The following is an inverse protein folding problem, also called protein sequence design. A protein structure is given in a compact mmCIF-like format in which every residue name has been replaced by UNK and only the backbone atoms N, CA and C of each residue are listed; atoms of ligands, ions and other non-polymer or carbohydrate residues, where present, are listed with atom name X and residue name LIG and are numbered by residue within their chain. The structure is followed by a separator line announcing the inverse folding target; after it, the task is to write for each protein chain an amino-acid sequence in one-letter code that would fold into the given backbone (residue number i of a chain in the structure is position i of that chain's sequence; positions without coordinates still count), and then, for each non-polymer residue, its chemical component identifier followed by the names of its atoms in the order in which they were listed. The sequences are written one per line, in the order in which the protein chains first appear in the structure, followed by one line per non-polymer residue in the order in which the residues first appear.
data_IF_348061872611
#
_entry.id   IF_348061872611
#
_cell.length_a   1.000
_cell.length_b   1.000
_cell.length_c   1.000
_cell.angle_alpha   90.00
_cell.angle_beta   90.00
_cell.angle_gamma   90.00
#
_symmetry.space_group_name_H-M   'P 1'
#
loop_
_entity.id
_entity.type
_entity.pdbx_description
1 polymer ?
#
# COMPACT_ATOMS: atom_id res chain seq x y z
N UNK A 1 -24.70 10.68 29.69
CA UNK A 1 -24.83 9.88 28.62
C UNK A 1 -24.19 9.56 28.22
N UNK A 2 -23.83 7.78 28.34
CA UNK A 2 -22.75 7.49 28.15
C UNK A 2 -22.54 7.05 26.78
N UNK A 3 -21.35 8.05 25.72
CA UNK A 3 -20.72 7.23 24.22
C UNK A 3 -20.25 6.16 24.68
N UNK A 4 -20.75 4.91 24.30
CA UNK A 4 -19.90 4.24 24.01
C UNK A 4 -19.11 3.96 23.04
N UNK A 5 -18.01 4.46 22.98
CA UNK A 5 -16.75 4.67 21.92
C UNK A 5 -16.57 3.35 21.33
N UNK A 6 -17.16 3.54 19.80
CA UNK A 6 -17.36 2.33 19.38
C UNK A 6 -16.02 1.84 18.70
N UNK A 7 -15.29 0.91 19.38
CA UNK A 7 -13.92 0.51 19.04
C UNK A 7 -13.88 -0.35 18.04
N UNK A 8 -13.37 0.38 16.77
CA UNK A 8 -13.02 0.14 15.40
C UNK A 8 -11.93 -1.68 15.74
N UNK A 9 -12.47 -2.50 15.88
CA UNK A 9 -11.66 -3.66 15.49
C UNK A 9 -11.49 -4.19 14.33
N UNK A 10 -10.71 -3.79 13.51
CA UNK A 10 -10.40 -4.51 12.31
C UNK A 10 -10.04 -5.74 12.13
N UNK A 11 -11.08 -6.18 11.63
CA UNK A 11 -10.72 -7.18 10.88
C UNK A 11 -9.25 -7.44 10.32
N UNK A 12 -8.06 -8.24 11.14
CA UNK A 12 -7.02 -8.46 10.34
C UNK A 12 -7.32 -9.96 9.66
N UNK A 13 -6.67 -10.07 8.30
CA UNK A 13 -6.76 -11.85 8.81
C UNK A 13 -5.38 -12.46 9.39
N UNK A 14 -4.76 -11.71 9.90
CA UNK A 14 -3.79 -12.09 10.93
C UNK A 14 -3.12 -11.28 11.92
N UNK A 15 -2.53 -10.02 11.05
CA UNK A 15 -2.44 -8.83 11.94
C UNK A 15 -2.18 -7.61 11.46
N UNK A 16 -2.53 -6.16 11.86
CA UNK A 16 -1.98 -5.13 11.11
C UNK A 16 -1.01 -4.32 11.48
N UNK A 17 -0.59 -4.66 12.61
CA UNK A 17 0.34 -3.87 13.34
C UNK A 17 1.27 -5.22 14.43
N UNK A 18 1.84 -6.43 13.46
CA UNK A 18 3.02 -6.80 14.04
C UNK A 18 2.98 -6.69 15.59
N UNK A 19 2.31 -7.78 16.41
CA UNK A 19 3.07 -7.66 17.79
C UNK A 19 2.57 -6.56 18.53
N UNK A 20 2.32 -6.40 19.92
CA UNK A 20 2.19 -5.76 20.62
C UNK A 20 3.40 -5.13 20.68
N UNK A 21 3.49 -3.92 20.34
CA UNK A 21 4.84 -2.93 19.97
C UNK A 21 4.63 -2.19 21.20
N UNK A 22 5.07 -2.48 22.33
CA UNK A 22 5.07 -1.42 23.95
C UNK A 22 6.36 -0.61 23.39
N UNK A 23 6.42 0.53 22.36
CA UNK A 23 7.63 1.50 22.41
C UNK A 23 7.07 2.84 22.12
N UNK A 24 7.39 3.21 23.07
CA UNK A 24 6.79 5.64 23.16
C UNK A 24 7.05 5.81 21.87
N UNK A 25 7.95 5.44 20.64
CA UNK A 25 7.74 6.30 19.85
C UNK A 25 7.06 5.20 18.62
N UNK A 26 6.08 4.63 18.67
CA UNK A 26 5.31 3.63 18.18
C UNK A 26 4.17 5.01 17.12
N UNK A 27 4.21 5.04 15.84
CA UNK A 27 3.17 5.46 15.28
C UNK A 27 2.12 4.82 15.07
N UNK A 28 0.81 5.49 15.54
CA UNK A 28 -0.50 4.76 15.75
C UNK A 28 -0.68 4.20 14.91
N UNK A 29 -1.40 2.94 14.28
CA UNK A 29 -1.88 2.19 13.46
C UNK A 29 -3.01 3.38 12.57
N UNK A 30 -3.09 2.99 11.27
CA UNK A 30 -4.02 4.24 10.65
C UNK A 30 -3.72 5.86 10.68
N UNK A 31 -2.33 6.38 11.13
CA UNK A 31 -1.83 7.49 11.18
C UNK A 31 -1.46 7.28 10.12
N UNK A 32 -1.12 8.84 9.10
CA UNK A 32 -0.75 8.87 7.33
C UNK A 32 1.38 8.70 7.54
N UNK A 33 0.58 7.56 6.69
CA UNK A 33 2.41 7.37 6.54
C UNK A 33 3.29 8.70 6.25
N UNK A 34 4.24 8.45 6.80
CA UNK A 34 6.12 9.47 7.08
C UNK A 34 5.93 9.94 5.69
N UNK A 35 6.81 11.09 5.66
CA UNK A 35 7.37 11.33 3.95
C UNK A 35 8.48 10.32 3.69
N UNK A 36 9.04 10.30 4.48
CA UNK A 36 9.73 9.16 3.74
C UNK A 36 9.55 7.98 3.05
N UNK A 37 8.72 6.90 3.55
CA UNK A 37 7.83 6.06 2.88
C UNK A 37 7.00 5.87 1.88
N UNK A 38 6.86 7.81 1.57
CA UNK A 38 6.01 7.86 0.45
C UNK A 38 6.80 8.26 -1.17
N UNK A 39 6.31 7.26 -2.03
CA UNK A 39 6.67 7.61 -3.44
C UNK A 39 5.80 8.40 -4.19
N UNK A 40 6.63 8.94 -5.39
CA UNK A 40 5.57 9.56 -6.71
C UNK A 40 4.83 8.71 -6.69
N UNK A 41 3.20 9.11 -7.13
CA UNK A 41 2.38 8.25 -8.03
C UNK A 41 3.12 7.49 -9.48
N UNK A 42 2.61 6.18 -9.98
CA UNK A 42 3.16 6.19 -11.22
C UNK A 42 2.05 6.61 -12.23
N UNK A 43 2.36 6.66 -13.80
CA UNK A 43 1.74 7.64 -14.45
C UNK A 43 2.30 7.97 -15.62
N UNK A 44 4.03 7.94 -15.65
CA UNK A 44 4.90 7.93 -17.09
C UNK A 44 4.40 7.09 -18.07
N UNK A 45 4.87 7.83 -19.16
CA UNK A 45 4.15 7.01 -20.78
C UNK A 45 4.43 5.46 -20.67
N UNK A 46 5.68 4.94 -20.15
CA UNK A 46 6.25 3.81 -20.12
C UNK A 46 5.32 2.77 -19.12
N UNK A 47 4.98 3.55 -18.06
CA UNK A 47 4.26 2.73 -17.61
C UNK A 47 2.95 2.57 -18.13
N UNK A 48 2.35 3.61 -18.50
CA UNK A 48 1.13 3.12 -19.19
C UNK A 48 1.22 2.36 -20.47
N UNK A 49 2.08 2.19 -21.37
CA UNK A 49 2.52 1.35 -22.52
C UNK A 49 2.68 0.11 -21.72
N UNK A 50 3.15 -0.69 -20.68
CA UNK A 50 3.35 -1.86 -19.84
C UNK A 50 2.02 -2.14 -19.39
N UNK A 51 1.15 -1.31 -19.15
CA UNK A 51 -0.13 -1.50 -18.06
C UNK A 51 -0.65 -2.06 -19.61
N UNK A 52 -1.12 -1.34 -20.40
CA UNK A 52 -1.29 -1.70 -22.03
C UNK A 52 -1.35 -2.93 -22.30
N UNK A 53 -0.05 -3.49 -22.25
CA UNK A 53 0.25 -4.71 -22.34
C UNK A 53 -0.61 -5.90 -21.91
N UNK A 54 0.21 -5.60 -20.70
CA UNK A 54 -0.53 -6.54 -19.72
C UNK A 54 -1.98 -6.87 -19.13
N UNK A 55 -2.66 -5.89 -19.30
CA UNK A 55 -4.01 -5.84 -19.41
C UNK A 55 -4.56 -6.89 -21.21
N UNK A 56 -3.46 -6.44 -22.01
CA UNK A 56 -4.50 -7.20 -23.81
C UNK A 56 -3.92 -8.30 -23.73
N UNK A 57 -3.02 -8.84 -22.65
CA UNK A 57 -2.43 -10.33 -22.97
C UNK A 57 -3.33 -10.95 -21.73
N UNK A 58 -3.72 -10.12 -21.05
CA UNK A 58 -4.65 -10.51 -19.78
C UNK A 58 -3.85 -11.09 -18.51
N UNK A 59 -2.42 -10.72 -18.13
CA UNK A 59 -1.59 -11.67 -17.44
C UNK A 59 -1.89 -10.61 -16.11
N UNK A 60 -1.57 -11.46 -15.08
CA UNK A 60 -1.40 -11.11 -13.62
C UNK A 60 0.17 -10.65 -13.08
N UNK A 61 0.45 -9.36 -12.48
CA UNK A 61 1.53 -9.24 -12.15
C UNK A 61 1.80 -8.68 -10.93
N UNK A 62 2.82 -9.53 -10.09
CA UNK A 62 3.06 -9.14 -8.45
C UNK A 62 2.85 -8.14 -8.45
N UNK A 63 3.74 -6.78 -9.24
CA UNK A 63 3.67 -5.11 -9.35
C UNK A 63 1.94 -4.84 -9.30
N UNK A 64 0.79 -5.16 -9.37
CA UNK A 64 -0.16 -4.72 -9.33
C UNK A 64 -1.02 -6.07 -8.39
N UNK A 65 -0.94 -6.99 -7.95
CA UNK A 65 -1.71 -7.62 -6.68
C UNK A 65 -1.27 -6.92 -5.97
N UNK A 66 0.01 -6.45 -5.76
CA UNK A 66 0.76 -6.57 -4.72
C UNK A 66 0.49 -5.04 -3.69
N UNK A 67 -0.35 -4.12 -5.16
CA UNK A 67 -0.31 -2.81 -4.68
C UNK A 67 1.60 -2.36 -4.82
N UNK A 68 2.09 -2.52 -5.27
CA UNK A 68 3.71 -2.40 -5.37
C UNK A 68 3.62 -1.32 -5.08
N UNK A 69 4.27 -0.17 -4.49
CA UNK A 69 4.77 1.57 -4.13
C UNK A 69 5.27 1.50 -5.42
N UNK A 70 6.38 1.01 -6.04
CA UNK A 70 7.57 1.11 -6.86
C UNK A 70 7.15 1.07 -8.11
N UNK A 71 5.63 0.02 -8.72
CA UNK A 71 5.18 0.04 -9.51
C UNK A 71 5.99 0.84 -10.95
N UNK A 72 5.76 2.28 -10.76
CA UNK A 72 6.13 3.70 -11.64
C UNK A 72 7.69 3.10 -12.00
N UNK A 73 8.26 3.45 -11.08
CA UNK A 73 9.82 3.60 -11.53
C UNK A 73 10.44 2.20 -11.72
N UNK A 74 9.80 0.42 -11.46
CA UNK A 74 10.34 -0.29 -12.11
C UNK A 74 10.14 -0.56 -13.59
N UNK A 75 8.77 -0.16 -13.86
CA UNK A 75 8.35 -0.34 -15.54
C UNK A 75 9.50 0.80 -16.30
N UNK A 76 10.03 1.68 -15.42
CA UNK A 76 10.53 2.71 -16.49
C UNK A 76 11.97 2.39 -16.89
N UNK A 77 12.35 1.75 -15.76
CA UNK A 77 13.52 0.87 -15.77
C UNK A 77 14.17 -0.39 -16.91
N UNK A 78 12.86 -0.99 -17.16
CA UNK A 78 12.65 -2.43 -18.00
C UNK A 78 12.31 -2.25 -19.27
#
# INVERSE_FOLDING_TARGET
MSTTERIHVTRSRANPGGGNVQRDDAIPFRSRKPAWLKVPPPGGPVYREIKQMIDGESLNTVCEEANCPNIGECWERG
#
